data_IF_608442250709
#
_entry.id   IF_608442250709
#
_cell.length_a   1.000
_cell.length_b   1.000
_cell.length_c   1.000
_cell.angle_alpha   90.00
_cell.angle_beta   90.00
_cell.angle_gamma   90.00
#
_symmetry.space_group_name_H-M   'P 1'
#
loop_
_entity.id
_entity.type
_entity.pdbx_description
1 polymer ?
#
# COMPACT_ATOMS: atom_id res chain seq x y z
N UNK A 1 5.64 12.04 8.32
CA UNK A 1 4.74 12.78 7.18
C UNK A 1 3.97 11.72 6.71
N UNK A 2 2.68 12.05 6.37
CA UNK A 2 1.27 11.14 5.77
C UNK A 2 1.39 10.80 4.18
N UNK A 3 2.05 9.47 3.88
CA UNK A 3 1.68 8.99 1.99
C UNK A 3 0.84 7.83 2.02
N UNK A 4 0.19 8.48 0.92
CA UNK A 4 -0.83 7.50 0.29
C UNK A 4 0.29 6.41 -0.51
N UNK A 5 -0.53 5.30 -0.14
CA UNK A 5 -0.63 3.82 -1.55
C UNK A 5 -0.38 4.19 -2.68
N UNK A 6 -0.79 5.30 -2.98
CA UNK A 6 -0.59 6.28 -4.67
C UNK A 6 0.78 6.87 -4.67
N UNK A 7 1.10 7.18 -3.56
CA UNK A 7 2.62 8.27 -4.03
C UNK A 7 3.76 6.93 -3.37
N UNK A 8 3.20 6.21 -2.54
CA UNK A 8 4.70 4.74 -2.52
C UNK A 8 4.72 4.10 -3.73
N UNK A 9 3.30 3.77 -3.84
CA UNK A 9 3.70 3.05 -5.44
C UNK A 9 4.56 3.50 -6.74
N UNK A 10 4.16 5.04 -6.59
CA UNK A 10 4.62 5.26 -7.36
C UNK A 10 5.77 5.56 -7.40
N UNK A 11 7.07 5.94 -5.99
CA UNK A 11 7.95 6.01 -6.16
C UNK A 11 8.71 4.61 -5.84
N UNK A 12 7.85 3.52 -6.25
CA UNK A 12 8.46 1.99 -6.53
C UNK A 12 8.45 2.13 -8.06
N UNK A 13 7.56 3.25 -9.28
CA UNK A 13 7.78 2.48 -10.13
C UNK A 13 6.27 1.67 -10.56
N UNK A 14 5.71 1.05 -9.95
CA UNK A 14 4.98 -0.32 -9.73
C UNK A 14 3.59 0.17 -10.11
N UNK A 15 3.02 -0.59 -11.02
CA UNK A 15 1.36 -0.62 -11.42
C UNK A 15 0.56 -0.89 -10.04
N UNK A 16 -0.84 -0.53 -10.05
CA UNK A 16 -1.68 -1.32 -8.81
C UNK A 16 -1.61 -2.70 -8.99
N UNK A 17 -1.83 -3.50 -10.43
CA UNK A 17 -0.95 -5.19 -10.45
C UNK A 17 -0.17 -6.05 -9.78
N UNK A 18 0.74 -4.84 -10.41
CA UNK A 18 2.25 -5.41 -9.38
C UNK A 18 2.24 -5.39 -8.00
N UNK A 19 2.15 -3.85 -7.31
CA UNK A 19 1.98 -3.45 -6.04
C UNK A 19 1.13 -4.64 -5.63
N UNK A 20 -0.14 -5.16 -5.92
CA UNK A 20 -1.23 -6.08 -5.38
C UNK A 20 -0.53 -7.51 -5.40
N UNK A 21 0.39 -7.93 -6.56
CA UNK A 21 0.81 -9.35 -7.00
C UNK A 21 1.64 -9.12 -5.69
N UNK A 22 2.66 -8.37 -5.67
CA UNK A 22 4.01 -7.99 -4.43
C UNK A 22 3.32 -8.19 -2.87
N UNK A 23 2.26 -7.80 -2.58
CA UNK A 23 1.67 -8.52 -1.57
C UNK A 23 0.65 -9.39 -1.57
N UNK A 24 0.49 -10.30 -2.39
CA UNK A 24 -0.51 -11.20 -2.69
C UNK A 24 -1.89 -11.02 -2.10
N UNK A 25 -2.30 -10.34 -2.84
CA UNK A 25 -3.63 -9.69 -3.16
C UNK A 25 -4.39 -9.30 -3.99
N UNK A 26 -5.72 -9.23 -4.43
CA UNK A 26 -6.28 -8.97 -5.89
C UNK A 26 -6.09 -7.59 -5.96
N UNK A 27 -5.95 -7.29 -7.29
CA UNK A 27 -5.74 -5.83 -8.04
C UNK A 27 -6.65 -4.80 -7.61
N UNK A 28 -8.02 -5.31 -7.09
CA UNK A 28 -9.18 -5.05 -6.67
C UNK A 28 -9.44 -4.28 -4.97
N UNK A 29 -8.88 -5.11 -4.64
CA UNK A 29 -8.36 -5.10 -2.98
C UNK A 29 -7.74 -3.95 -2.67
N UNK A 30 -6.29 -4.25 -3.62
CA UNK A 30 -5.38 -3.58 -3.52
C UNK A 30 -5.88 -1.70 -3.94
N UNK A 31 -6.31 -1.46 -5.20
CA UNK A 31 -7.01 -0.28 -5.37
C UNK A 31 -8.37 0.13 -4.45
N UNK A 32 -8.86 -0.82 -3.96
CA UNK A 32 -9.98 -0.33 -2.68
C UNK A 32 -9.01 0.03 -1.62
N UNK A 33 -8.15 -0.28 -1.15
CA UNK A 33 -6.89 0.28 -0.45
C UNK A 33 -6.31 1.90 -0.52
N UNK A 34 -6.24 2.19 -1.80
CA UNK A 34 -5.40 3.74 -2.28
C UNK A 34 -6.66 4.31 -2.08
N UNK A 35 -7.97 4.09 -2.33
CA UNK A 35 -9.39 5.13 -2.16
C UNK A 35 -9.36 5.20 -0.57
N UNK A 36 -9.47 3.71 0.00
CA UNK A 36 -9.66 4.06 1.66
C UNK A 36 -9.09 3.08 2.59
N UNK A 37 -7.69 3.42 3.03
CA UNK A 37 -6.47 2.80 3.95
C UNK A 37 -7.29 2.35 4.63
N UNK A 38 -8.31 2.80 5.54
CA UNK A 38 -9.03 2.51 6.98
C UNK A 38 -9.28 1.16 6.79
N UNK A 39 -9.49 0.11 5.54
CA UNK A 39 -10.04 -1.16 4.76
C UNK A 39 -8.44 -2.17 5.12
N UNK A 40 -7.24 -1.49 5.01
CA UNK A 40 -6.31 -2.28 5.22
C UNK A 40 -5.93 -2.72 6.60
N UNK A 41 -5.41 -4.36 6.90
CA UNK A 41 -5.62 -4.55 7.96
C UNK A 41 -4.33 -4.49 8.34
N UNK A 42 -3.74 -4.71 9.80
CA UNK A 42 -2.86 -4.12 9.93
C UNK A 42 -1.62 -5.23 9.34
N UNK A 43 -2.42 -6.64 9.16
CA UNK A 43 -0.75 -7.31 8.94
C UNK A 43 -0.25 -7.26 7.69
N UNK A 44 -1.52 -6.06 6.68
CA UNK A 44 -0.83 -6.01 5.20
C UNK A 44 -0.55 -4.21 4.91
N UNK A 45 -0.56 -3.57 6.13
CA UNK A 45 -0.18 -2.26 6.25
C UNK A 45 1.26 -2.77 6.83
N UNK A 46 1.99 -3.70 7.65
CA UNK A 46 3.14 -4.02 7.41
C UNK A 46 3.47 -4.95 6.47
N UNK A 47 3.55 -5.11 5.73
CA UNK A 47 3.99 -5.50 4.44
C UNK A 47 4.25 -4.28 3.44
N UNK A 48 2.98 -3.61 3.10
CA UNK A 48 3.16 -2.71 2.71
C UNK A 48 4.26 -1.34 3.39
N UNK A 49 4.69 -1.47 4.08
CA UNK A 49 6.24 -0.68 5.39
C UNK A 49 6.96 -1.23 4.57
N UNK A 50 7.03 -2.67 5.15
CA UNK A 50 8.48 -3.08 4.49
C UNK A 50 8.66 -3.30 3.31
N UNK A 51 7.73 -3.15 2.36
CA UNK A 51 8.08 -3.05 0.93
C UNK A 51 8.56 -1.79 0.57
N UNK A 52 8.07 -0.61 0.75
CA UNK A 52 8.12 0.72 0.64
C UNK A 52 9.16 0.95 1.65
N UNK A 53 9.95 0.18 2.67
CA UNK A 53 10.88 0.58 3.33
C UNK A 53 10.58 2.08 4.66
N UNK A 54 9.41 2.31 4.57
CA UNK A 54 8.77 3.30 5.54
C UNK A 54 8.07 2.48 6.92
N UNK A 55 7.57 3.39 7.88
CA UNK A 55 6.41 3.12 9.01
C UNK A 55 5.41 3.30 8.97
N UNK A 56 4.80 2.12 9.40
CA UNK A 56 3.05 2.35 9.41
C UNK A 56 3.12 3.65 10.18
N UNK A 57 3.52 4.34 10.80
CA UNK A 57 2.83 5.82 11.38
C UNK A 57 3.11 6.78 9.89
N UNK A 58 3.55 6.50 8.81
CA UNK A 58 3.78 7.26 7.73
C UNK A 58 2.68 7.19 6.54
N UNK A 59 1.84 6.26 7.15
CA UNK A 59 0.69 6.17 6.17
C UNK A 59 -0.17 7.37 6.52
N UNK A 60 -1.18 7.54 5.28
CA UNK A 60 -2.00 8.41 5.61
C UNK A 60 -3.48 7.89 5.96
N UNK A 61 -4.00 7.67 6.99
CA UNK A 61 -5.53 7.06 7.15
C UNK A 61 -6.23 7.61 7.01
#
# INVERSE_FOLDING_TARGET
MKYSLKELRARLCLTQAEMAENLGVSTQTYNSWENDFSKVKMKDALKIAKLCGISIDEFKF
#
